data_IF_306535560286
#
_entry.id   IF_306535560286
#
_cell.length_a   1.000
_cell.length_b   1.000
_cell.length_c   1.000
_cell.angle_alpha   90.00
_cell.angle_beta   90.00
_cell.angle_gamma   90.00
#
_symmetry.space_group_name_H-M   'P 1'
#
loop_
_entity.id
_entity.type
_entity.pdbx_description
1 polymer ?
#
# COMPACT_ATOMS: atom_id res chain seq x y z
N UNK A 1 -29.75 15.26 -6.00
CA UNK A 1 -28.88 14.22 -5.86
C UNK A 1 -29.61 13.32 -4.52
N UNK A 2 -30.77 12.01 -5.63
CA UNK A 2 -31.78 11.31 -4.73
C UNK A 2 -30.90 10.64 -3.75
N UNK A 3 -31.48 9.69 -2.86
CA UNK A 3 -30.68 8.78 -1.79
C UNK A 3 -30.24 7.39 -2.78
N UNK A 4 -30.59 7.05 -4.04
CA UNK A 4 -29.94 5.60 -4.63
C UNK A 4 -28.71 5.93 -5.39
N UNK A 5 -28.69 7.67 -5.22
CA UNK A 5 -27.27 8.10 -6.18
C UNK A 5 -26.03 8.17 -4.75
N UNK A 6 -26.51 8.37 -3.77
CA UNK A 6 -26.16 8.45 -2.21
C UNK A 6 -25.34 6.99 -1.73
N UNK A 7 -26.56 6.15 -2.20
CA UNK A 7 -25.97 4.36 -2.53
C UNK A 7 -24.90 3.87 -3.18
N UNK A 8 -25.45 4.70 -4.64
CA UNK A 8 -24.70 4.27 -5.44
C UNK A 8 -22.89 4.59 -5.69
N UNK A 9 -22.99 6.09 -4.71
CA UNK A 9 -21.53 6.55 -4.34
C UNK A 9 -20.99 5.70 -3.29
N UNK A 10 -21.62 5.49 -2.53
CA UNK A 10 -21.31 4.69 -0.78
C UNK A 10 -20.36 3.33 -1.78
N UNK A 11 -21.64 2.75 -2.21
CA UNK A 11 -21.63 1.12 -3.03
C UNK A 11 -19.93 0.89 -3.72
N UNK A 12 -19.56 2.16 -4.15
CA UNK A 12 -18.33 2.33 -5.24
C UNK A 12 -17.32 2.31 -4.01
N UNK A 13 -17.41 3.59 -3.12
CA UNK A 13 -16.27 3.34 -2.13
C UNK A 13 -15.93 2.40 -1.14
N UNK A 14 -16.95 2.05 -1.17
CA UNK A 14 -16.33 0.53 -0.20
C UNK A 14 -15.19 -0.32 -1.27
N UNK A 15 -16.03 -0.62 -2.41
CA UNK A 15 -15.37 -1.28 -3.58
C UNK A 15 -13.95 -1.00 -3.65
N UNK A 16 -13.54 0.30 -4.01
CA UNK A 16 -12.35 1.10 -4.16
C UNK A 16 -11.44 1.10 -2.89
N UNK A 17 -12.76 0.51 -1.75
CA UNK A 17 -11.57 0.95 -0.67
C UNK A 17 -11.37 -0.73 -0.29
N UNK A 18 -11.26 -1.44 -0.39
CA UNK A 18 -11.32 -3.09 -0.84
C UNK A 18 -10.15 -3.53 -2.14
N UNK A 19 -10.36 -2.63 -3.26
CA UNK A 19 -9.46 -2.87 -4.02
C UNK A 19 -7.95 -2.37 -3.51
N UNK A 20 -8.13 -1.06 -3.15
CA UNK A 20 -6.70 -0.53 -2.49
C UNK A 20 -6.12 -1.26 -1.56
N UNK A 21 -7.09 -1.77 -0.22
CA UNK A 21 -6.67 -2.65 0.79
C UNK A 21 -5.68 -3.78 0.31
N UNK A 22 -6.36 -4.52 -0.98
CA UNK A 22 -5.44 -5.83 -1.58
C UNK A 22 -4.05 -5.34 -2.17
N UNK A 23 -4.44 -4.26 -2.61
CA UNK A 23 -3.46 -3.64 -3.29
C UNK A 23 -1.89 -3.35 -2.15
N UNK A 24 -2.55 -2.64 -1.32
CA UNK A 24 -1.68 -2.51 0.13
C UNK A 24 -1.11 -3.91 0.54
N UNK A 25 -1.92 -4.86 0.75
CA UNK A 25 -1.42 -6.44 1.46
C UNK A 25 -0.60 -6.88 0.47
N UNK A 26 -0.45 -7.02 -0.83
CA UNK A 26 -0.16 -7.63 -1.79
C UNK A 26 1.33 -6.76 -1.69
N UNK A 27 1.54 -5.49 -1.43
CA UNK A 27 2.56 -4.59 -1.61
C UNK A 27 3.42 -4.87 -0.41
N UNK A 28 3.10 -4.89 0.73
CA UNK A 28 3.63 -5.50 1.97
C UNK A 28 4.33 -6.91 1.83
N UNK A 29 3.62 -7.98 1.76
CA UNK A 29 4.08 -9.30 1.51
C UNK A 29 5.43 -9.40 0.61
N UNK A 30 5.25 -8.61 -0.43
CA UNK A 30 6.54 -8.28 -1.53
C UNK A 30 7.32 -7.69 -0.85
N UNK A 31 7.31 -6.69 -0.31
CA UNK A 31 8.35 -5.71 1.37
C UNK A 31 9.12 -7.21 1.74
N UNK A 32 8.05 -7.60 2.43
CA UNK A 32 9.02 -8.64 3.43
C UNK A 32 9.75 -9.69 2.61
N UNK A 33 9.31 -9.78 1.56
CA UNK A 33 10.30 -10.73 0.52
C UNK A 33 11.36 -10.28 0.09
N UNK A 34 11.38 -8.59 -0.10
CA UNK A 34 12.43 -8.04 -0.69
C UNK A 34 13.86 -7.56 0.66
N UNK A 35 13.42 -7.23 1.92
CA UNK A 35 13.86 -7.32 3.24
C UNK A 35 14.80 -8.68 3.47
N UNK A 36 13.96 -9.80 3.70
CA UNK A 36 14.74 -10.88 3.63
C UNK A 36 15.84 -11.41 2.92
N UNK A 37 15.50 -10.94 1.58
CA UNK A 37 16.74 -11.20 0.26
C UNK A 37 17.59 -10.43 0.82
N UNK A 38 17.18 -9.32 0.78
CA UNK A 38 18.45 -7.51 1.36
C UNK A 38 19.38 -8.13 2.68
N UNK A 39 18.68 -8.86 3.33
CA UNK A 39 19.35 -9.80 4.58
C UNK A 39 20.54 -10.61 4.31
N UNK A 40 19.96 -11.30 3.72
CA UNK A 40 20.88 -12.51 3.06
C UNK A 40 21.72 -11.88 2.29
N UNK A 41 21.87 -10.75 1.45
CA UNK A 41 22.69 -10.49 1.00
C UNK A 41 23.67 -9.91 1.65
N UNK A 42 23.55 -9.10 2.80
CA UNK A 42 24.32 -8.32 3.50
C UNK A 42 24.61 -9.95 5.04
N UNK A 43 24.94 -10.88 4.44
CA UNK A 43 25.23 -11.74 5.64
C UNK A 43 24.34 -12.16 6.77
N UNK A 44 23.45 -11.09 6.67
CA UNK A 44 22.82 -11.28 8.04
C UNK A 44 21.00 -12.28 7.91
N UNK A 45 21.37 -12.77 9.31
CA UNK A 45 20.48 -13.96 9.57
C UNK A 45 19.19 -13.37 10.57
N UNK A 46 18.43 -12.33 9.86
CA UNK A 46 17.52 -11.51 11.17
C UNK A 46 16.10 -12.68 11.76
N UNK A 47 15.92 -12.34 12.63
CA UNK A 47 14.75 -12.85 13.26
C UNK A 47 13.44 -12.24 12.25
N UNK A 48 12.20 -13.52 12.12
CA UNK A 48 10.94 -12.89 11.49
C UNK A 48 10.37 -12.05 12.28
N UNK A 49 10.18 -11.30 13.09
CA UNK A 49 9.93 -10.86 13.87
C UNK A 49 10.40 -9.21 13.12
N UNK A 50 11.87 -9.00 13.29
CA UNK A 50 12.34 -7.87 12.47
C UNK A 50 12.37 -8.19 11.08
N UNK A 51 12.35 -9.07 10.40
CA UNK A 51 11.72 -8.55 8.81
C UNK A 51 10.41 -7.93 8.75
N UNK A 52 9.89 -8.58 9.42
CA UNK A 52 7.83 -8.53 8.92
C UNK A 52 7.85 -6.78 9.84
N UNK A 53 8.60 -6.26 10.74
CA UNK A 53 8.89 -4.75 11.33
C UNK A 53 8.93 -3.81 10.51
N UNK A 54 10.50 -3.93 9.88
CA UNK A 54 11.13 -3.51 8.64
C UNK A 54 10.27 -3.09 7.62
N UNK A 55 9.64 -4.80 7.00
CA UNK A 55 8.65 -4.38 6.05
C UNK A 55 7.86 -3.44 6.24
N UNK A 56 7.04 -3.78 7.33
CA UNK A 56 5.84 -2.79 7.52
C UNK A 56 6.13 -1.18 7.48
N UNK A 57 6.94 -0.96 8.18
CA UNK A 57 8.07 0.55 8.14
C UNK A 57 7.96 1.19 6.39
N UNK A 58 8.93 -0.21 5.97
CA UNK A 58 9.40 0.53 4.64
C UNK A 58 8.21 0.40 3.54
N UNK A 59 6.87 -0.39 4.00
CA UNK A 59 5.59 -0.35 3.07
C UNK A 59 5.11 0.55 2.96
N UNK A 60 4.51 1.13 4.50
CA UNK A 60 4.17 2.81 4.85
C UNK A 60 5.09 3.74 4.31
N UNK A 61 6.30 3.54 3.86
CA UNK A 61 7.03 4.67 3.23
C UNK A 61 6.64 5.01 1.50
N UNK A 62 6.35 3.44 1.47
CA UNK A 62 6.35 3.18 -0.08
C UNK A 62 4.65 3.56 -0.65
N UNK A 63 4.27 3.06 0.45
CA UNK A 63 2.62 3.84 -0.07
C UNK A 63 2.57 5.37 0.19
N UNK A 64 2.82 6.01 1.02
CA UNK A 64 3.13 7.03 1.21
C UNK A 64 3.48 8.21 0.01
N UNK A 65 4.89 7.79 -0.02
CA UNK A 65 5.27 8.19 -1.49
C UNK A 65 4.78 7.94 -3.00
N UNK A 66 4.03 7.12 -3.08
CA UNK A 66 3.14 6.43 -3.81
C UNK A 66 1.70 7.10 -4.34
N UNK A 67 1.67 7.63 -2.92
CA UNK A 67 0.13 9.12 -2.96
C UNK A 67 0.86 10.80 -3.68
N UNK A 68 1.86 10.54 -3.62
CA UNK A 68 2.02 12.00 -3.96
C UNK A 68 2.19 11.75 -5.48
N UNK A 69 3.11 11.30 -6.45
CA UNK A 69 2.53 11.59 -7.98
C UNK A 69 1.16 11.33 -7.99
N UNK A 70 0.54 10.71 -7.75
CA UNK A 70 -1.40 10.59 -8.08
C UNK A 70 -1.64 12.13 -7.36
N UNK A 71 -1.47 12.82 -6.62
CA UNK A 71 -1.98 14.02 -6.37
C UNK A 71 -0.85 14.96 -7.19
N UNK A 72 -0.11 14.73 -8.10
CA UNK A 72 0.85 15.38 -8.43
C UNK A 72 -0.13 15.76 -10.03
N UNK A 73 -0.22 14.60 -10.39
CA UNK A 73 -1.31 13.88 -11.99
C UNK A 73 -3.10 14.60 -11.71
N UNK A 74 -3.21 14.24 -10.39
CA UNK A 74 -4.77 14.81 -10.12
C UNK A 74 -4.65 16.42 -10.26
N UNK A 75 -3.69 16.70 -10.11
CA UNK A 75 -4.03 18.84 -10.20
C UNK A 75 -3.55 18.85 -11.73
N UNK A 76 -2.47 18.15 -12.43
CA UNK A 76 -2.19 18.71 -14.00
C UNK A 76 -3.91 18.47 -14.95
N UNK A 77 -4.63 18.16 -14.09
CA UNK A 77 -6.08 18.56 -15.01
C UNK A 77 -6.88 19.65 -14.95
N UNK A 78 -6.63 20.50 -14.51
CA UNK A 78 -6.84 21.92 -13.68
C UNK A 78 -6.28 23.04 -14.79
#
# INVERSE_FOLDING_TARGET
MGVLDSFGILAASIITALVMLLFAVLSFFVTVFIVQAGAGLAGYSPGADFVVLSAAILSTGAIVAGASPVSGLANSDQ
#
